data_IF_632775548908
#
_entry.id   IF_632775548908
#
_cell.length_a   1.000
_cell.length_b   1.000
_cell.length_c   1.000
_cell.angle_alpha   90.00
_cell.angle_beta   90.00
_cell.angle_gamma   90.00
#
_symmetry.space_group_name_H-M   'P 1'
#
loop_
_entity.id
_entity.type
_entity.pdbx_description
1 polymer ?
#
# COMPACT_ATOMS: atom_id res chain seq x y z
N UNK A 1 14.29 -4.11 82.06
CA UNK A 1 14.41 -5.57 81.25
C UNK A 1 13.28 -4.64 80.37
N UNK A 2 13.52 -4.00 79.20
CA UNK A 2 12.95 -3.27 78.37
C UNK A 2 13.68 -3.66 76.38
N UNK A 3 12.56 -3.80 76.13
CA UNK A 3 12.31 -5.02 74.76
C UNK A 3 12.45 -3.50 74.10
N UNK A 4 13.23 -3.31 73.00
CA UNK A 4 13.38 -1.88 72.15
C UNK A 4 13.10 -2.51 70.77
N UNK A 5 11.31 -2.01 70.53
CA UNK A 5 11.20 -2.87 69.00
C UNK A 5 11.35 -1.97 67.88
N UNK A 6 12.61 -2.41 66.73
CA UNK A 6 12.45 -1.61 65.92
C UNK A 6 11.74 -1.52 64.67
N UNK A 7 10.87 -0.44 64.65
CA UNK A 7 10.46 -0.07 63.47
C UNK A 7 10.87 -0.40 62.00
N UNK A 8 10.97 -1.53 60.95
CA UNK A 8 11.40 -1.31 59.45
C UNK A 8 10.72 -0.80 58.68
N UNK A 9 10.88 0.21 58.22
CA UNK A 9 10.31 1.08 57.29
C UNK A 9 10.73 0.92 55.81
N UNK A 10 9.78 -0.20 55.30
CA UNK A 10 9.69 -0.70 54.38
C UNK A 10 9.07 0.18 53.23
N UNK A 11 9.83 1.25 52.13
CA UNK A 11 9.87 2.03 51.33
C UNK A 11 9.13 1.47 49.99
N UNK A 12 8.10 1.02 50.10
CA UNK A 12 7.69 0.68 48.81
C UNK A 12 7.84 1.44 47.75
N UNK A 13 8.94 1.62 46.90
CA UNK A 13 8.80 2.80 45.48
C UNK A 13 8.01 2.21 44.41
N UNK A 14 6.85 2.45 44.39
CA UNK A 14 6.04 2.03 43.22
C UNK A 14 6.86 2.78 42.30
N UNK A 15 7.37 1.78 41.69
CA UNK A 15 7.86 2.38 39.83
C UNK A 15 6.10 2.35 39.38
N UNK A 16 5.98 3.64 38.90
CA UNK A 16 4.20 4.00 37.89
C UNK A 16 5.30 3.52 36.93
N UNK A 17 5.34 2.42 36.15
CA UNK A 17 5.69 2.25 34.67
C UNK A 17 4.21 2.88 33.84
N UNK A 18 4.65 4.34 33.20
CA UNK A 18 3.72 4.58 32.61
C UNK A 18 3.61 3.75 31.11
N UNK A 19 2.58 3.08 30.76
CA UNK A 19 2.84 2.47 29.93
C UNK A 19 2.08 3.48 28.78
N UNK A 20 3.27 3.99 27.88
CA UNK A 20 2.78 4.81 27.04
C UNK A 20 2.19 3.70 25.86
N UNK A 21 0.85 3.50 25.66
CA UNK A 21 0.06 2.98 24.59
C UNK A 21 0.95 3.64 23.59
N UNK A 22 1.75 2.55 22.55
CA UNK A 22 1.97 2.99 21.41
C UNK A 22 0.95 2.59 20.76
N UNK A 23 0.23 3.78 20.25
CA UNK A 23 -0.73 3.64 18.70
C UNK A 23 0.33 3.03 17.89
N UNK A 24 0.32 1.84 17.46
CA UNK A 24 0.74 1.24 16.12
C UNK A 24 0.27 2.04 15.38
N UNK A 25 0.55 2.62 14.60
CA UNK A 25 -0.02 2.54 13.06
C UNK A 25 -0.09 1.53 12.12
N UNK A 26 -0.97 1.33 11.60
CA UNK A 26 -1.47 0.66 11.11
C UNK A 26 -1.13 0.61 9.24
N UNK A 27 -0.58 1.86 8.64
CA UNK A 27 -0.14 1.93 7.74
C UNK A 27 0.66 3.39 8.15
N UNK A 28 1.74 4.29 7.22
CA UNK A 28 1.85 5.17 7.14
C UNK A 28 1.69 5.45 5.39
N UNK A 29 1.69 6.71 4.74
CA UNK A 29 1.13 7.14 3.89
C UNK A 29 2.38 8.63 3.48
N UNK A 30 3.19 8.45 2.39
CA UNK A 30 3.86 9.79 1.61
C UNK A 30 3.03 10.52 1.02
N UNK A 31 3.86 12.00 1.64
CA UNK A 31 2.50 13.37 0.65
C UNK A 31 3.62 13.92 0.68
N UNK A 32 3.30 15.13 -0.38
CA UNK A 32 3.86 15.89 -0.56
C UNK A 32 3.78 16.16 -2.21
N UNK A 33 4.73 17.50 -2.53
CA UNK A 33 4.97 17.66 -4.32
C UNK A 33 6.36 16.82 -4.75
N UNK A 34 6.51 16.17 -3.66
CA UNK A 34 7.68 15.29 -4.22
C UNK A 34 7.46 13.96 -4.56
N UNK A 35 5.93 13.87 -4.61
CA UNK A 35 5.63 12.24 -4.89
C UNK A 35 4.03 12.88 -6.18
N UNK A 36 3.93 12.01 -6.34
CA UNK A 36 2.44 11.64 -7.32
C UNK A 36 1.30 12.42 -6.92
N UNK A 37 0.91 12.44 -5.88
CA UNK A 37 -0.37 12.96 -5.31
C UNK A 37 -0.48 13.94 -5.08
N UNK A 38 0.91 14.80 -4.90
CA UNK A 38 1.12 15.96 -4.21
C UNK A 38 0.66 15.99 -2.57
N UNK A 39 -0.02 17.08 -2.05
CA UNK A 39 -0.25 18.01 -1.05
C UNK A 39 -1.81 17.52 -0.97
N UNK A 40 -2.30 16.12 -1.67
CA UNK A 40 -3.57 15.78 -1.26
C UNK A 40 -3.53 14.39 -0.50
N UNK A 41 -3.85 14.19 0.82
CA UNK A 41 -3.80 13.06 1.36
C UNK A 41 -5.10 12.14 0.98
N UNK A 42 -5.70 12.28 0.45
CA UNK A 42 -6.55 11.44 0.00
C UNK A 42 -5.89 10.43 -1.60
N UNK A 43 -4.84 11.03 -2.25
CA UNK A 43 -4.10 10.35 -2.99
C UNK A 43 -2.28 10.19 -2.63
N UNK A 44 -2.11 10.13 -1.37
CA UNK A 44 -0.85 9.94 -0.30
C UNK A 44 -0.45 8.57 -0.88
N UNK A 45 0.58 8.36 -1.39
CA UNK A 45 1.52 7.02 -1.47
C UNK A 45 1.11 5.87 -0.14
N UNK A 46 0.48 4.80 -0.52
CA UNK A 46 0.58 4.00 0.76
C UNK A 46 2.14 2.83 1.04
N UNK A 47 2.40 3.36 1.92
CA UNK A 47 3.92 2.25 2.56
C UNK A 47 3.04 0.97 3.15
N UNK A 48 3.87 -0.25 2.85
CA UNK A 48 3.44 -1.41 2.99
C UNK A 48 3.59 -1.66 4.43
N UNK A 49 3.51 -2.61 5.12
CA UNK A 49 4.02 -3.13 6.43
C UNK A 49 5.11 -4.17 6.22
N UNK A 50 6.34 -3.79 6.88
CA UNK A 50 7.58 -5.12 6.73
C UNK A 50 8.09 -5.24 8.36
N UNK A 51 7.27 -5.13 9.18
CA UNK A 51 7.44 -5.60 10.23
C UNK A 51 6.57 -5.06 11.52
N UNK A 52 7.07 -5.24 12.61
CA UNK A 52 6.39 -4.19 14.13
C UNK A 52 6.97 -2.78 13.55
N UNK A 53 5.67 -2.20 13.18
CA UNK A 53 6.07 -0.48 13.06
C UNK A 53 7.03 -0.23 12.26
N UNK A 54 7.51 -0.79 11.27
CA UNK A 54 8.47 -0.66 9.92
C UNK A 54 7.42 -0.70 8.81
N UNK A 55 7.49 -0.26 8.14
CA UNK A 55 6.87 0.38 7.02
C UNK A 55 7.92 0.85 5.66
N UNK A 56 7.63 0.24 4.62
CA UNK A 56 8.06 0.51 3.16
C UNK A 56 7.45 0.91 2.08
N UNK A 57 8.26 1.92 1.43
CA UNK A 57 7.53 1.57 -0.26
C UNK A 57 8.74 1.63 -1.16
N UNK A 58 8.46 1.50 -2.33
CA UNK A 58 9.19 1.36 -3.63
C UNK A 58 8.09 2.98 -4.04
N UNK A 59 8.89 4.02 -4.24
CA UNK A 59 8.46 5.33 -5.05
C UNK A 59 9.02 5.92 -5.58
N UNK A 60 8.94 6.65 -6.11
CA UNK A 60 9.26 7.78 -7.39
C UNK A 60 9.13 9.13 -6.80
N UNK A 61 10.21 9.92 -6.32
CA UNK A 61 10.46 10.85 -5.28
C UNK A 61 11.11 11.91 -6.39
N UNK A 62 10.43 12.84 -6.69
CA UNK A 62 11.05 13.99 -7.32
C UNK A 62 11.90 14.74 -6.43
N UNK A 63 13.27 15.44 -6.88
CA UNK A 63 13.79 16.62 -6.49
C UNK A 63 13.27 18.08 -6.31
N UNK A 64 13.58 18.86 -5.42
CA UNK A 64 13.29 20.11 -5.42
C UNK A 64 13.68 20.53 -6.53
N UNK A 65 12.92 21.23 -7.35
CA UNK A 65 13.05 22.08 -8.62
C UNK A 65 12.83 23.38 -8.46
N UNK A 66 12.15 23.85 -7.17
CA UNK A 66 11.66 25.26 -6.73
C UNK A 66 10.04 26.16 -7.84
N UNK A 67 9.66 25.22 -9.03
CA UNK A 67 8.70 25.06 -9.52
C UNK A 67 7.21 24.15 -9.37
N UNK A 68 7.76 23.34 -9.69
CA UNK A 68 6.97 21.83 -9.36
C UNK A 68 7.09 21.21 -7.71
N UNK A 69 8.08 20.83 -7.68
CA UNK A 69 8.78 20.70 -6.24
C UNK A 69 8.72 21.63 -5.67
N UNK A 70 8.31 22.07 -4.49
CA UNK A 70 8.55 23.26 -3.72
C UNK A 70 9.76 23.04 -2.11
N UNK A 71 8.73 21.99 -1.82
CA UNK A 71 9.20 21.48 0.12
C UNK A 71 9.28 20.51 0.55
N UNK A 72 9.07 19.40 -0.65
CA UNK A 72 9.29 17.86 -0.54
C UNK A 72 7.93 17.08 0.06
N UNK A 73 8.54 16.55 1.17
CA UNK A 73 7.55 15.15 1.46
C UNK A 73 7.63 14.76 2.95
N UNK A 74 6.74 14.35 3.39
CA UNK A 74 5.87 14.38 4.52
C UNK A 74 5.46 12.63 4.85
N UNK A 75 5.25 12.31 6.18
CA UNK A 75 4.16 11.30 6.29
C UNK A 75 2.84 11.27 7.06
N UNK A 76 2.13 10.51 6.94
CA UNK A 76 0.66 10.67 7.45
C UNK A 76 0.20 9.65 8.06
N UNK A 77 -0.47 9.22 9.04
CA UNK A 77 -0.98 7.70 9.68
C UNK A 77 -2.17 7.64 8.94
N UNK A 78 -3.06 8.80 8.24
CA UNK A 78 -4.47 8.44 7.49
C UNK A 78 -4.49 9.67 6.44
N UNK A 79 -5.03 9.35 5.85
CA UNK A 79 -5.33 9.87 4.21
C UNK A 79 -5.86 11.00 4.64
N UNK A 80 -5.52 11.56 5.38
CA UNK A 80 -6.11 13.41 6.01
C UNK A 80 -5.20 14.17 6.93
N UNK A 81 -5.67 15.94 6.90
CA UNK A 81 -4.90 16.58 7.57
C UNK A 81 -4.65 16.28 9.24
N UNK A 82 -6.02 16.07 9.82
CA UNK A 82 -6.19 15.76 11.52
C UNK A 82 -5.97 13.71 11.73
N UNK A 83 -4.92 14.07 11.82
CA UNK A 83 -3.97 12.87 11.94
C UNK A 83 -2.27 12.77 12.25
N UNK A 84 -1.83 12.05 12.97
CA UNK A 84 -0.17 12.21 13.17
C UNK A 84 0.14 11.67 12.06
N UNK A 85 1.49 12.59 12.07
CA UNK A 85 2.26 13.06 11.38
C UNK A 85 3.77 12.67 11.45
N UNK A 86 4.61 13.02 10.86
CA UNK A 86 6.26 12.66 11.04
C UNK A 86 6.07 13.07 9.70
N UNK A 87 8.02 14.12 10.15
CA UNK A 87 8.58 14.86 9.29
C UNK A 87 9.64 15.31 9.96
N UNK A 88 10.41 15.78 8.95
CA UNK A 88 12.15 16.15 9.37
C UNK A 88 12.76 17.10 10.67
N UNK A 89 11.31 17.34 11.57
CA UNK A 89 11.68 18.33 12.90
C UNK A 89 11.97 19.87 12.25
N UNK A 90 12.88 20.32 13.07
CA UNK A 90 13.21 21.69 13.06
C UNK A 90 14.14 22.35 11.84
N UNK A 91 14.09 21.27 10.46
CA UNK A 91 14.74 21.58 9.22
C UNK A 91 14.58 21.02 8.34
N UNK A 92 14.25 21.48 7.27
CA UNK A 92 14.27 20.32 5.74
C UNK A 92 15.46 19.77 6.12
N UNK A 93 15.71 18.10 5.67
CA UNK A 93 16.35 17.21 5.26
C UNK A 93 16.44 16.60 3.87
N UNK A 94 17.57 16.81 3.54
CA UNK A 94 18.02 16.08 2.24
C UNK A 94 18.07 14.61 2.61
N UNK A 95 17.67 13.52 2.07
CA UNK A 95 18.35 12.53 2.64
C UNK A 95 20.01 11.61 1.64
N UNK A 96 20.06 11.56 2.31
CA UNK A 96 21.51 10.82 2.11
C UNK A 96 21.43 9.41 1.60
N UNK A 97 21.61 8.70 0.15
CA UNK A 97 21.30 7.38 0.44
C UNK A 97 21.68 6.68 0.93
N UNK A 98 20.92 5.60 1.43
CA UNK A 98 20.93 4.48 2.72
C UNK A 98 21.40 5.14 3.88
N UNK A 99 21.07 6.00 3.96
CA UNK A 99 21.94 7.09 5.68
C UNK A 99 20.46 7.61 6.20
N UNK A 100 20.46 6.70 7.73
CA UNK A 100 18.99 6.93 8.29
C UNK A 100 19.46 8.50 9.11
N UNK A 101 17.91 9.10 8.57
CA UNK A 101 17.72 10.64 9.04
C UNK A 101 16.35 10.13 10.08
N UNK A 102 16.53 11.03 10.90
CA UNK A 102 15.45 11.29 12.14
C UNK A 102 14.18 11.66 11.68
N UNK A 103 13.11 11.22 12.25
CA UNK A 103 11.81 11.20 12.08
C UNK A 103 11.03 12.01 13.16
N UNK A 104 10.53 12.47 13.28
CA UNK A 104 9.50 13.75 14.44
C UNK A 104 8.49 13.88 14.06
N UNK A 105 7.58 13.67 14.93
CA UNK A 105 6.13 13.42 15.04
C UNK A 105 5.65 14.89 15.60
N UNK A 106 4.32 15.09 14.94
CA UNK A 106 3.82 16.52 15.29
C UNK A 106 3.21 16.91 16.13
N UNK A 107 3.41 15.92 17.70
CA UNK A 107 2.85 15.67 18.71
C UNK A 107 4.11 16.13 20.15
N UNK A 108 5.38 15.76 19.26
CA UNK A 108 6.61 16.21 19.64
C UNK A 108 7.42 17.18 19.31
N UNK A 109 7.32 17.76 17.74
CA UNK A 109 7.42 18.48 17.50
C UNK A 109 6.37 19.35 16.61
N UNK A 110 6.17 20.44 16.94
CA UNK A 110 5.69 21.65 15.71
C UNK A 110 6.02 21.91 14.77
N UNK A 111 7.11 21.96 14.69
CA UNK A 111 7.79 22.51 13.05
C UNK A 111 7.24 21.46 12.13
N UNK A 112 7.13 21.94 10.92
CA UNK A 112 6.42 20.93 9.67
C UNK A 112 7.25 21.10 8.55
N UNK A 113 8.40 20.86 8.72
CA UNK A 113 9.86 20.54 7.81
C UNK A 113 9.83 18.97 7.32
N UNK A 114 10.25 19.11 5.77
CA UNK A 114 9.94 17.93 5.05
C UNK A 114 11.37 17.57 4.61
N UNK A 115 11.05 16.18 4.03
CA UNK A 115 12.23 15.51 3.37
C UNK A 115 12.56 15.43 1.89
N UNK A 116 13.61 15.87 1.57
CA UNK A 116 13.63 16.12 0.32
C UNK A 116 15.19 14.88 -0.23
N UNK A 117 14.92 14.81 -1.33
CA UNK A 117 15.60 13.83 -2.24
C UNK A 117 16.63 14.60 -3.42
N UNK A 118 17.76 14.07 -3.28
CA UNK A 118 19.21 15.15 -4.50
C UNK A 118 18.77 14.78 -5.42
N UNK A 119 17.98 13.71 -6.06
CA UNK A 119 17.66 13.75 -7.71
C UNK A 119 16.35 12.91 -7.40
N UNK A 120 15.78 13.16 -9.08
CA UNK A 120 14.66 12.83 -8.90
C UNK A 120 14.69 11.02 -9.62
N UNK A 121 14.41 10.03 -8.72
CA UNK A 121 14.62 8.31 -8.85
C UNK A 121 13.30 7.59 -8.08
N UNK A 122 12.90 6.45 -8.38
CA UNK A 122 12.69 5.81 -7.71
C UNK A 122 13.74 5.23 -6.53
N UNK A 123 12.90 5.28 -5.11
CA UNK A 123 13.91 4.98 -3.75
C UNK A 123 12.95 4.08 -3.01
N UNK A 124 13.64 3.15 -2.79
CA UNK A 124 13.26 2.11 -1.46
C UNK A 124 13.31 2.97 -0.22
N UNK A 125 12.22 3.37 0.34
CA UNK A 125 12.20 4.48 1.26
C UNK A 125 11.45 3.05 2.62
N UNK A 126 12.41 3.17 3.54
CA UNK A 126 11.73 2.54 4.55
C UNK A 126 12.27 3.42 6.18
N UNK A 127 10.75 3.40 6.78
CA UNK A 127 10.54 3.88 8.02
C UNK A 127 9.76 3.19 9.07
N UNK A 128 11.50 3.48 10.18
CA UNK A 128 11.21 2.74 11.72
C UNK A 128 10.52 3.66 12.62
N UNK A 129 9.49 3.45 12.75
CA UNK A 129 9.05 4.39 13.60
C UNK A 129 9.29 3.95 15.47
N UNK A 130 10.09 2.44 15.58
CA UNK A 130 10.82 2.34 16.69
C UNK A 130 12.01 2.78 17.03
N UNK A 131 13.05 2.89 15.84
CA UNK A 131 13.66 3.85 16.11
C UNK A 131 13.79 5.29 15.83
N UNK A 132 12.57 5.70 15.35
CA UNK A 132 12.04 6.85 14.58
C UNK A 132 12.80 7.75 13.64
N UNK A 133 12.90 6.57 12.36
CA UNK A 133 14.17 7.03 11.19
C UNK A 133 13.53 6.73 10.10
N UNK A 134 14.03 7.55 9.02
CA UNK A 134 13.67 7.21 7.73
C UNK A 134 14.85 6.98 6.98
N UNK A 135 14.74 6.11 5.66
CA UNK A 135 15.71 5.86 5.00
C UNK A 135 15.40 5.89 3.73
N UNK A 136 16.24 6.43 2.47
CA UNK A 136 15.84 6.06 1.07
C UNK A 136 17.16 5.64 0.60
N UNK A 137 16.63 4.78 -0.39
CA UNK A 137 18.37 4.18 -1.14
C UNK A 137 17.31 4.01 -2.59
N UNK A 138 18.57 4.43 -3.90
CA UNK A 138 17.49 4.24 -4.71
C UNK A 138 17.46 2.85 -5.24
N UNK A 139 16.12 2.25 -5.61
CA UNK A 139 15.69 1.53 -6.34
C UNK A 139 16.61 0.85 -6.91
N UNK A 140 16.33 -0.58 -7.38
CA UNK A 140 16.31 -1.27 -8.73
C UNK A 140 15.60 -1.38 -9.88
N UNK A 141 14.98 -0.86 -9.50
CA UNK A 141 13.78 -0.86 -10.99
C UNK A 141 13.71 1.14 -10.88
N UNK A 142 14.30 1.45 -12.54
CA UNK A 142 14.22 2.70 -12.67
C UNK A 142 13.46 2.86 -13.69
N UNK A 143 13.02 1.89 -14.62
CA UNK A 143 11.88 1.74 -15.79
C UNK A 143 11.27 2.77 -15.77
N UNK A 144 10.42 2.85 -14.96
CA UNK A 144 9.31 3.66 -15.02
C UNK A 144 9.24 4.27 -13.58
N UNK A 145 8.19 5.83 -13.25
CA UNK A 145 7.67 6.01 -12.04
C UNK A 145 7.06 5.29 -11.32
N UNK A 146 7.54 4.39 -10.27
CA UNK A 146 6.35 3.98 -9.52
C UNK A 146 5.44 4.79 -8.09
N UNK A 147 4.57 5.31 -8.66
CA UNK A 147 3.57 6.03 -7.51
C UNK A 147 2.89 5.38 -6.61
N UNK A 148 2.65 3.46 -7.11
CA UNK A 148 2.15 3.28 -5.66
C UNK A 148 2.16 1.69 -5.21
N UNK A 149 2.23 0.98 -3.97
CA UNK A 149 2.64 0.41 -4.19
C UNK A 149 1.47 -0.83 -3.08
N UNK A 150 0.70 -0.29 -3.43
CA UNK A 150 -0.58 -1.08 -3.65
C UNK A 150 -2.15 -0.37 -4.40
N UNK A 151 -2.83 -1.51 -4.99
CA UNK A 151 -3.57 -0.78 -5.13
C UNK A 151 -5.22 -1.53 -4.89
N UNK A 152 -6.18 -1.36 -5.03
CA UNK A 152 -7.44 -2.23 -4.29
C UNK A 152 -9.19 -1.80 -5.17
N UNK A 153 -9.64 -2.98 -5.57
CA UNK A 153 -10.75 -2.72 -6.10
C UNK A 153 -11.67 -2.47 -5.46
N UNK A 154 -12.72 -1.95 -5.71
CA UNK A 154 -14.12 -0.92 -5.40
C UNK A 154 -15.17 -1.05 -6.36
N UNK A 155 -16.37 -1.73 -5.58
CA UNK A 155 -17.87 -1.63 -6.62
C UNK A 155 -18.50 -3.18 -6.05
N UNK A 156 -19.76 -2.59 -6.43
CA UNK A 156 -20.59 -4.12 -6.17
C UNK A 156 -20.26 -5.19 -6.87
N UNK A 157 -19.74 -4.99 -8.12
CA UNK A 157 -18.88 -6.25 -8.42
C UNK A 157 -18.20 -7.35 -7.26
N UNK A 158 -17.29 -6.38 -6.80
CA UNK A 158 -16.04 -6.76 -5.46
C UNK A 158 -16.68 -7.39 -4.29
N UNK A 159 -16.67 -8.49 -3.73
CA UNK A 159 -16.95 -8.66 -2.27
C UNK A 159 -17.13 -7.88 -1.56
N UNK A 160 -16.51 -6.26 -1.06
CA UNK A 160 -17.03 -5.48 -0.05
C UNK A 160 -17.59 -4.31 -1.09
N UNK A 161 -17.72 -4.79 -1.77
CA UNK A 161 -19.12 -3.93 -2.75
C UNK A 161 -18.32 -2.25 -3.08
N UNK A 162 -19.16 -0.85 -2.29
CA UNK A 162 -18.52 0.22 -2.56
C UNK A 162 -17.96 0.47 -0.77
N UNK A 163 -17.68 0.05 0.02
CA UNK A 163 -17.10 0.26 1.29
C UNK A 163 -15.96 0.05 1.58
N UNK A 164 -15.32 1.07 1.72
CA UNK A 164 -13.98 1.31 1.74
C UNK A 164 -12.86 0.72 2.75
N UNK A 165 -14.22 0.13 3.81
CA UNK A 165 -13.64 -0.48 5.01
C UNK A 165 -13.48 -2.24 4.97
N UNK A 166 -13.41 -2.65 3.04
CA UNK A 166 -13.35 -3.96 2.74
C UNK A 166 -13.26 -4.03 1.54
N UNK A 167 -12.48 -3.38 0.87
CA UNK A 167 -11.30 -3.29 -0.78
C UNK A 167 -10.89 -4.36 -1.07
N UNK A 168 -11.11 -4.64 -2.32
CA UNK A 168 -10.51 -5.98 -2.77
C UNK A 168 -8.94 -5.65 -2.74
N UNK A 169 -8.07 -5.85 -1.96
CA UNK A 169 -6.69 -5.85 -2.39
C UNK A 169 -5.81 -6.27 -3.32
N UNK A 170 -5.51 -5.74 -4.34
CA UNK A 170 -4.56 -6.12 -5.45
C UNK A 170 -2.62 -6.36 -5.00
N UNK A 171 -2.55 -6.84 -5.21
CA UNK A 171 -1.04 -7.18 -4.66
C UNK A 171 0.03 -7.03 -5.58
N UNK A 172 1.23 -6.04 -5.72
CA UNK A 172 2.39 -5.63 -6.42
C UNK A 172 2.92 -7.04 -6.83
N UNK A 173 3.29 -6.92 -8.19
CA UNK A 173 4.38 -8.32 -9.32
C UNK A 173 5.55 -7.67 -7.88
N UNK A 174 6.52 -8.92 -7.98
CA UNK A 174 7.57 -8.76 -7.09
C UNK A 174 8.73 -8.57 -7.69
N UNK A 175 8.57 -8.82 -9.15
CA UNK A 175 9.58 -8.34 -10.02
C UNK A 175 9.39 -7.09 -10.90
N UNK A 176 8.28 -6.85 -11.35
CA UNK A 176 7.60 -5.75 -11.68
C UNK A 176 6.93 -4.82 -10.66
N UNK A 177 7.31 -4.22 -10.12
CA UNK A 177 6.30 -2.96 -9.31
C UNK A 177 5.36 -1.85 -10.20
N UNK A 178 4.94 -1.94 -11.51
CA UNK A 178 4.30 -1.34 -11.85
C UNK A 178 2.78 -2.16 -12.40
N UNK A 179 3.01 -3.82 -11.82
CA UNK A 179 1.95 -4.41 -12.06
C UNK A 179 1.61 -4.91 -10.85
N UNK A 180 -0.10 -5.04 -10.88
CA UNK A 180 -1.11 -5.06 -9.77
C UNK A 180 -1.61 -6.85 -10.09
N UNK A 181 -1.66 -7.57 -8.84
CA UNK A 181 -2.60 -8.52 -9.35
C UNK A 181 -3.29 -8.84 -8.33
N UNK A 182 -4.95 -10.15 -9.18
CA UNK A 182 -5.61 -10.40 -7.74
C UNK A 182 -6.12 -11.43 -8.25
N UNK A 183 -6.64 -12.63 -7.56
CA UNK A 183 -7.21 -13.71 -7.37
C UNK A 183 -8.75 -13.44 -6.68
N UNK A 184 -10.19 -13.12 -7.67
CA UNK A 184 -10.94 -12.98 -6.73
C UNK A 184 -12.57 -13.30 -6.88
N UNK A 185 -13.19 -13.76 -6.29
CA UNK A 185 -14.48 -13.94 -6.67
C UNK A 185 -15.35 -12.12 -7.17
N UNK A 186 -15.56 -12.65 -8.06
CA UNK A 186 -16.50 -10.85 -8.47
C UNK A 186 -18.14 -11.60 -9.18
N UNK A 187 -19.18 -10.44 -8.47
CA UNK A 187 -20.32 -10.64 -8.86
C UNK A 187 -20.71 -9.54 -10.34
N UNK A 188 -22.00 -10.30 -10.77
CA UNK A 188 -22.52 -9.32 -11.74
C UNK A 188 -22.25 -7.99 -10.76
N UNK A 189 -21.98 -7.20 -11.88
CA UNK A 189 -21.87 -5.54 -11.23
C UNK A 189 -20.94 -4.66 -12.11
N UNK A 190 -20.41 -3.67 -11.38
CA UNK A 190 -19.66 -2.54 -11.47
C UNK A 190 -18.40 -2.52 -10.76
N UNK A 191 -16.87 -1.85 -10.96
CA UNK A 191 -16.30 -1.97 -10.18
C UNK A 191 -14.84 -1.18 -11.04
N UNK A 192 -14.39 -0.10 -9.78
CA UNK A 192 -13.28 0.99 -10.60
C UNK A 192 -11.97 0.50 -9.78
N UNK A 193 -11.05 0.79 -9.56
CA UNK A 193 -9.69 0.51 -8.86
C UNK A 193 -9.15 1.84 -8.50
N UNK A 194 -8.83 1.75 -6.85
CA UNK A 194 -8.36 2.97 -5.79
C UNK A 194 -7.06 2.42 -5.54
N UNK A 195 -6.32 3.89 -5.29
CA UNK A 195 -5.09 3.87 -5.26
C UNK A 195 -5.13 4.36 -3.58
N UNK A 196 -6.04 4.34 -2.88
CA UNK A 196 -5.32 4.59 -0.94
C UNK A 196 -6.79 3.79 -0.37
N UNK A 197 -6.66 2.97 0.27
CA UNK A 197 -7.52 2.66 0.79
C UNK A 197 -8.20 3.08 2.05
N UNK A 198 -8.00 4.20 2.30
CA UNK A 198 -8.46 4.97 3.17
C UNK A 198 -8.65 6.47 2.86
N UNK A 199 -8.56 6.49 1.43
CA UNK A 199 -8.79 8.23 0.47
C UNK A 199 -10.81 8.10 0.48
N UNK A 200 -11.43 7.10 0.48
CA UNK A 200 -12.99 7.19 0.69
C UNK A 200 -12.92 7.33 -0.92
N UNK A 201 -13.91 8.37 -1.18
CA UNK A 201 -14.29 9.19 -2.42
C UNK A 201 -13.68 10.33 -2.87
N UNK A 202 -12.78 10.77 -2.59
CA UNK A 202 -12.20 11.66 -2.53
C UNK A 202 -10.76 11.94 -3.23
N UNK A 203 -10.25 10.43 -3.06
CA UNK A 203 -9.21 10.37 -4.53
C UNK A 203 -9.37 10.49 -5.57
N UNK A 204 -8.41 10.26 -6.55
CA UNK A 204 -8.40 10.01 -7.72
C UNK A 204 -8.52 8.25 -7.96
N UNK A 205 -9.08 8.09 -9.21
CA UNK A 205 -9.20 6.62 -9.50
C UNK A 205 -8.52 6.10 -10.61
N UNK A 206 -8.45 5.01 -10.53
CA UNK A 206 -7.91 4.02 -12.20
C UNK A 206 -9.32 3.87 -12.43
N UNK A 207 -9.77 4.04 -14.03
CA UNK A 207 -10.79 4.29 -14.55
C UNK A 207 -10.67 3.60 -15.87
N UNK A 208 -11.77 2.79 -16.13
CA UNK A 208 -12.23 1.87 -17.60
C UNK A 208 -11.80 3.47 -18.63
N UNK A 209 -11.37 3.01 -19.51
CA UNK A 209 -11.14 4.00 -21.19
C UNK A 209 -12.61 3.99 -21.18
N UNK A 210 -12.85 5.31 -22.04
CA UNK A 210 -14.82 5.26 -22.46
C UNK A 210 -14.57 4.35 -23.41
N UNK A 211 -13.78 3.95 -24.24
CA UNK A 211 -13.78 2.96 -25.64
C UNK A 211 -12.84 1.96 -25.99
N UNK A 212 -12.14 1.21 -24.82
CA UNK A 212 -11.16 0.34 -24.83
C UNK A 212 -11.70 -0.19 -23.43
N UNK A 213 -12.04 -1.22 -23.09
CA UNK A 213 -11.93 -2.11 -21.76
C UNK A 213 -10.94 -2.72 -21.55
N UNK A 214 -10.12 -2.79 -22.19
CA UNK A 214 -8.65 -3.22 -21.78
C UNK A 214 -7.46 -2.09 -21.82
N UNK A 215 -8.24 -1.07 -21.54
CA UNK A 215 -7.07 0.44 -21.08
C UNK A 215 -7.76 1.10 -19.59
N UNK A 216 -6.37 1.55 -19.16
CA UNK A 216 -7.01 1.81 -17.75
C UNK A 216 -6.25 3.49 -17.94
N UNK A 217 -7.60 4.35 -17.35
CA UNK A 217 -7.00 6.16 -17.17
C UNK A 217 -7.07 6.33 -15.73
N UNK A 218 -6.06 7.37 -15.63
CA UNK A 218 -6.12 7.89 -14.23
C UNK A 218 -7.23 9.24 -14.01
N UNK A 219 -7.75 9.07 -13.21
CA UNK A 219 -8.82 9.71 -13.54
C UNK A 219 -10.28 10.38 -14.50
N UNK A 220 -10.93 11.66 -14.59
CA UNK A 220 -11.54 11.88 -16.03
C UNK A 220 -13.08 11.47 -15.33
N UNK A 221 -14.17 11.16 -16.20
CA UNK A 221 -15.32 10.05 -16.47
C UNK A 221 -15.47 8.82 -15.30
N UNK A 222 -16.01 9.02 -14.77
CA UNK A 222 -16.30 7.81 -13.63
C UNK A 222 -16.70 6.29 -14.47
N UNK A 223 -16.24 6.05 -15.83
CA UNK A 223 -16.26 4.76 -16.41
C UNK A 223 -15.90 3.37 -15.81
N UNK A 224 -16.52 2.82 -15.44
CA UNK A 224 -16.24 1.47 -15.39
C UNK A 224 -15.91 0.46 -15.79
N UNK A 225 -15.34 -0.64 -14.92
CA UNK A 225 -15.60 -2.07 -15.67
C UNK A 225 -16.56 -2.44 -15.15
N UNK A 226 -17.44 -3.43 -15.90
CA UNK A 226 -18.96 -4.24 -15.83
C UNK A 226 -18.63 -5.50 -15.76
N UNK A 227 -18.73 -6.22 -14.86
CA UNK A 227 -19.31 -7.77 -14.67
C UNK A 227 -20.07 -8.81 -15.26
N UNK A 228 -19.96 -8.90 -15.98
CA UNK A 228 -21.63 -9.80 -16.68
C UNK A 228 -21.33 -11.38 -16.31
N UNK A 229 -21.20 -11.86 -15.18
CA UNK A 229 -20.65 -13.34 -15.17
C UNK A 229 -20.14 -13.39 -14.04
N UNK A 230 -20.94 -13.84 -12.77
CA UNK A 230 -20.57 -13.63 -11.43
C UNK A 230 -19.41 -15.16 -11.45
N UNK A 231 -17.98 -14.84 -11.06
CA UNK A 231 -16.76 -15.80 -11.22
C UNK A 231 -15.97 -15.80 -10.36
N UNK A 232 -14.95 -16.74 -10.17
CA UNK A 232 -13.27 -16.08 -9.71
C UNK A 232 -13.26 -15.44 -10.59
N UNK A 233 -11.84 -14.32 -11.06
CA UNK A 233 -11.15 -13.66 -12.17
C UNK A 233 -10.17 -13.68 -11.66
N UNK A 234 -8.87 -14.11 -12.33
CA UNK A 234 -8.00 -12.94 -12.52
C UNK A 234 -7.53 -11.51 -13.01
N UNK A 235 -7.33 -10.79 -11.97
CA UNK A 235 -7.56 -9.28 -12.32
C UNK A 235 -5.89 -9.21 -12.60
N UNK A 236 -5.28 -8.49 -13.58
CA UNK A 236 -4.04 -8.21 -13.67
C UNK A 236 -3.92 -6.54 -14.04
N UNK A 237 -3.50 -5.34 -13.31
CA UNK A 237 -3.63 -4.23 -13.54
C UNK A 237 -1.62 -3.84 -13.78
N UNK A 238 -1.43 -3.35 -15.39
CA UNK A 238 0.26 -2.76 -15.53
C UNK A 238 -0.29 -1.48 -16.11
N UNK A 239 0.40 -0.65 -14.56
CA UNK A 239 0.50 0.89 -14.83
C UNK A 239 1.84 1.48 -15.90
N UNK A 240 2.61 0.96 -16.35
CA UNK A 240 3.64 1.05 -17.47
C UNK A 240 3.31 1.04 -18.37
N UNK A 241 2.05 0.38 -18.77
CA UNK A 241 1.16 0.53 -20.23
C UNK A 241 0.01 0.80 -20.13
N UNK A 242 -0.38 1.52 -18.70
CA UNK A 242 -1.93 1.78 -18.67
C UNK A 242 -2.69 0.57 -18.98
N UNK A 243 -3.01 -0.65 -18.57
CA UNK A 243 -3.56 -1.97 -19.29
C UNK A 243 -4.28 -2.56 -18.01
N UNK A 244 -4.98 -3.21 -17.99
CA UNK A 244 -6.08 -4.48 -17.37
C UNK A 244 -6.33 -5.11 -18.23
N UNK A 245 -5.94 -6.59 -17.33
CA UNK A 245 -6.43 -7.57 -17.49
C UNK A 245 -7.63 -8.62 -17.05
N UNK A 246 -8.76 -8.63 -17.42
CA UNK A 246 -9.79 -9.53 -16.40
C UNK A 246 -10.48 -10.66 -16.79
N UNK A 247 -9.45 -11.66 -16.69
CA UNK A 247 -9.88 -12.79 -16.89
C UNK A 247 -10.17 -14.00 -16.28
N UNK A 248 -11.25 -15.14 -16.92
CA UNK A 248 -11.80 -15.91 -15.53
C UNK A 248 -11.14 -16.99 -14.74
N UNK A 249 -10.87 -16.92 -13.80
CA UNK A 249 -9.99 -18.09 -12.93
C UNK A 249 -10.51 -19.30 -13.34
N UNK A 250 -9.41 -20.25 -14.24
CA UNK A 250 -9.96 -21.86 -14.40
C UNK A 250 -8.52 -22.15 -13.29
N UNK A 251 -9.06 -23.20 -12.28
CA UNK A 251 -8.17 -23.99 -11.69
C UNK A 251 -7.41 -24.91 -12.23
N UNK A 252 -6.38 -24.72 -12.08
CA UNK A 252 -5.50 -25.71 -12.92
C UNK A 252 -5.65 -27.66 -12.55
N UNK A 253 -6.39 -28.38 -14.06
CA UNK A 253 -6.82 -29.30 -13.50
C UNK A 253 -5.77 -30.62 -13.71
N UNK A 254 -5.41 -30.63 -12.26
CA UNK A 254 -4.27 -31.85 -12.26
C UNK A 254 -4.91 -33.14 -12.54
N UNK A 255 -4.62 -33.48 -14.03
CA UNK A 255 -5.61 -34.68 -14.12
C UNK A 255 -4.18 -36.06 -14.07
N UNK A 256 -4.58 -36.62 -12.98
CA UNK A 256 -3.33 -37.61 -12.35
C UNK A 256 -3.69 -39.20 -13.38
N UNK A 257 -5.20 -38.87 -13.70
CA UNK A 257 -4.96 -39.99 -14.89
C UNK A 257 -6.07 -39.59 -15.95
N UNK A 258 -5.29 -40.06 -17.27
CA UNK A 258 -6.78 -40.07 -18.28
C UNK A 258 -7.21 -41.53 -18.90
N UNK A 259 -8.54 -41.53 -18.75
CA UNK A 259 -8.72 -42.96 -19.56
C UNK A 259 -9.18 -42.83 -20.98
N UNK A 260 -9.05 -43.61 -21.97
CA UNK A 260 -9.18 -43.78 -23.12
C UNK A 260 -10.04 -44.62 -23.24
N UNK A 261 -11.79 -44.80 -23.50
CA UNK A 261 -12.52 -45.46 -23.13
C UNK A 261 -13.22 -45.50 -24.84
N UNK A 262 -13.60 -46.62 -25.49
CA UNK A 262 -14.41 -47.09 -27.02
C UNK A 262 -14.14 -48.22 -27.29
N UNK A 263 -14.64 -48.92 -28.50
CA UNK A 263 -14.03 -49.80 -29.43
C UNK A 263 -13.28 -50.04 -29.75
N UNK A 264 -12.48 -49.16 -30.04
CA UNK A 264 -11.55 -49.00 -30.52
C UNK A 264 -9.43 -49.15 -29.63
N UNK A 265 -10.06 -49.53 -28.64
CA UNK A 265 -9.38 -50.34 -27.42
C UNK A 265 -9.55 -51.25 -27.13
N UNK A 266 -8.61 -52.11 -26.39
CA UNK A 266 -8.59 -53.28 -26.17
C UNK A 266 -10.02 -53.76 -24.72
N UNK A 267 -9.97 -52.85 -23.96
CA UNK A 267 -10.90 -52.85 -22.56
C UNK A 267 -12.24 -52.32 -23.08
N UNK A 268 -12.20 -51.59 -24.29
CA UNK A 268 -13.95 -51.06 -25.20
C UNK A 268 -14.44 -50.05 -24.10
N UNK A 269 -15.74 -49.71 -24.15
CA UNK A 269 -16.18 -48.83 -23.11
C UNK A 269 -16.00 -49.84 -21.43
N UNK A 270 -15.65 -50.43 -21.15
CA UNK A 270 -15.18 -50.84 -19.60
C UNK A 270 -14.20 -49.97 -18.65
N UNK A 271 -14.75 -49.53 -17.67
CA UNK A 271 -13.94 -48.61 -16.69
C UNK A 271 -13.10 -49.60 -15.64
N UNK A 272 -12.98 -51.02 -15.79
CA UNK A 272 -12.14 -51.67 -15.56
C UNK A 272 -11.03 -52.39 -15.89
N UNK A 273 -9.67 -52.06 -15.44
CA UNK A 273 -8.30 -52.49 -15.27
C UNK A 273 -7.48 -51.74 -16.44
#
# INVERSE_FOLDING_TARGET
MVQKITRSLMCCVLFAMSVVASFAADKLMIVGDAVWGGWTPANSVVMLPDGENVFKATVYLKKIDGETVKEGFKLLTAAKWDCLQYHAGDSDVELEEGVAAQLYDNQENGNDKKFQVKESANYDVVCDLNAKTITATKSAYQEHPVNHNALWMVGDATPGDWNFGSLTPMTQDSENPMVFKATTYLKVGEMKIAQNNDGGFDQTFYLRDATDDTKVVFGGDDNKWTITEAATYDVTVNLADMTIDIKKHYADFVVDHLFVIGDAIWSGWGFAN
#
